data_IF_566372763336
#
_entry.id   IF_566372763336
#
_cell.length_a   1.000
_cell.length_b   1.000
_cell.length_c   1.000
_cell.angle_alpha   90.00
_cell.angle_beta   90.00
_cell.angle_gamma   90.00
#
_symmetry.space_group_name_H-M   'P 1'
#
loop_
_entity.id
_entity.type
_entity.pdbx_description
1 polymer ?
#
# COMPACT_ATOMS: atom_id res chain seq x y z
N UNK A 1 -7.79 -46.09 61.94
CA UNK A 1 -6.38 -45.22 61.50
C UNK A 1 -7.57 -44.49 60.01
N UNK A 2 -8.20 -43.35 59.89
CA UNK A 2 -9.42 -42.81 59.16
C UNK A 2 -8.18 -41.96 58.34
N UNK A 3 -8.21 -42.15 57.01
CA UNK A 3 -7.50 -41.25 56.17
C UNK A 3 -8.44 -39.83 56.06
N UNK A 4 -8.15 -38.64 56.62
CA UNK A 4 -9.28 -37.67 56.39
C UNK A 4 -8.62 -36.79 55.13
N UNK A 5 -9.65 -37.12 53.92
CA UNK A 5 -9.54 -35.96 52.79
C UNK A 5 -9.46 -34.67 52.96
N UNK A 6 -8.91 -33.70 52.24
CA UNK A 6 -8.73 -32.37 52.34
C UNK A 6 -10.22 -32.20 51.14
N UNK A 7 -10.78 -30.83 51.56
CA UNK A 7 -11.52 -30.62 50.76
C UNK A 7 -10.82 -29.98 49.32
N UNK A 8 -11.74 -30.38 48.12
CA UNK A 8 -11.73 -29.79 46.90
C UNK A 8 -11.24 -27.63 46.70
N UNK A 9 -10.15 -27.96 46.84
CA UNK A 9 -9.51 -26.52 46.77
C UNK A 9 -10.66 -25.62 45.06
N UNK A 10 -11.68 -24.97 45.43
CA UNK A 10 -12.29 -24.73 44.46
C UNK A 10 -11.92 -22.82 44.62
N UNK A 11 -10.91 -22.86 43.93
CA UNK A 11 -10.57 -21.59 42.95
C UNK A 11 -9.47 -21.30 41.73
N UNK A 12 -9.83 -21.59 40.70
CA UNK A 12 -8.97 -21.53 39.72
C UNK A 12 -8.89 -20.51 38.92
N UNK A 13 -7.90 -19.41 39.34
CA UNK A 13 -7.85 -17.70 39.21
C UNK A 13 -8.02 -17.96 37.38
N UNK A 14 -8.28 -18.92 36.30
CA UNK A 14 -8.43 -19.03 34.48
C UNK A 14 -9.36 -18.66 34.26
N UNK A 15 -10.24 -17.80 34.98
CA UNK A 15 -11.69 -16.85 34.40
C UNK A 15 -11.45 -16.29 33.07
N UNK A 16 -11.36 -16.70 32.05
CA UNK A 16 -12.15 -15.98 30.72
C UNK A 16 -10.66 -15.76 29.77
N UNK A 17 -10.24 -16.76 29.03
CA UNK A 17 -9.82 -16.79 28.23
C UNK A 17 -10.98 -16.86 27.15
N UNK A 18 -11.50 -15.40 26.51
CA UNK A 18 -12.27 -15.06 25.98
C UNK A 18 -12.44 -15.97 24.41
N UNK A 19 -13.28 -16.65 24.41
CA UNK A 19 -13.41 -17.75 23.26
C UNK A 19 -13.84 -16.06 21.90
N UNK A 20 -12.67 -15.85 21.47
CA UNK A 20 -13.05 -15.03 20.34
C UNK A 20 -12.49 -15.91 18.71
N UNK A 21 -13.54 -16.05 18.21
CA UNK A 21 -13.44 -17.02 16.73
C UNK A 21 -13.61 -15.90 16.04
N UNK A 22 -12.43 -16.19 14.83
CA UNK A 22 -12.28 -15.51 14.20
C UNK A 22 -13.59 -15.12 13.28
N UNK A 23 -14.71 -15.66 13.31
CA UNK A 23 -16.04 -15.29 12.78
C UNK A 23 -16.64 -14.37 14.07
N UNK A 24 -16.75 -14.42 15.27
CA UNK A 24 -17.16 -13.41 16.13
C UNK A 24 -16.49 -11.87 15.97
N UNK A 25 -14.69 -11.71 15.66
CA UNK A 25 -14.27 -10.79 15.54
C UNK A 25 -14.64 -9.93 14.62
N UNK A 26 -14.79 -11.16 13.07
CA UNK A 26 -15.15 -10.29 11.37
C UNK A 26 -16.04 -10.16 11.86
N UNK A 27 -17.41 -10.44 12.34
CA UNK A 27 -19.13 -9.70 12.79
C UNK A 27 -19.12 -8.91 13.05
N UNK A 28 -18.16 -8.44 14.69
CA UNK A 28 -18.39 -6.72 14.91
C UNK A 28 -17.35 -6.46 14.49
N UNK A 29 -16.57 -6.64 13.61
CA UNK A 29 -15.75 -5.59 12.75
C UNK A 29 -16.83 -5.07 11.23
N UNK A 30 -17.39 -6.32 10.36
CA UNK A 30 -18.38 -6.27 9.65
C UNK A 30 -19.73 -4.83 10.20
N UNK A 31 -20.36 -5.23 11.25
CA UNK A 31 -21.24 -4.71 11.92
C UNK A 31 -20.98 -3.24 12.07
N UNK A 32 -19.59 -2.68 13.12
CA UNK A 32 -18.95 -1.45 13.03
C UNK A 32 -18.66 -0.89 11.49
N UNK A 33 -18.09 -1.55 10.50
CA UNK A 33 -18.20 -0.74 9.10
C UNK A 33 -19.52 -0.48 8.13
N UNK A 34 -20.21 -1.47 8.72
CA UNK A 34 -21.74 -0.99 8.36
C UNK A 34 -22.03 0.07 8.56
N UNK A 35 -21.88 0.45 9.77
CA UNK A 35 -22.48 1.94 10.47
C UNK A 35 -21.91 2.93 10.08
N UNK A 36 -20.29 3.08 10.00
CA UNK A 36 -19.45 3.68 9.16
C UNK A 36 -19.21 3.96 7.57
N UNK A 37 -19.80 3.59 6.63
CA UNK A 37 -20.13 3.55 5.56
C UNK A 37 -19.71 4.94 5.13
N UNK A 38 -18.65 5.10 4.56
CA UNK A 38 -18.67 6.52 3.82
C UNK A 38 -18.93 6.40 2.24
N UNK A 39 -19.90 6.99 2.26
CA UNK A 39 -20.45 7.17 0.37
C UNK A 39 -19.55 7.53 -0.46
N UNK A 40 -18.17 7.98 0.08
CA UNK A 40 -16.82 8.02 -0.92
C UNK A 40 -16.49 7.01 -1.19
N UNK A 41 -16.14 6.59 0.14
CA UNK A 41 -15.48 5.01 -0.17
C UNK A 41 -16.07 3.68 -0.72
N UNK A 42 -17.25 3.85 -0.72
CA UNK A 42 -18.05 3.14 -1.48
C UNK A 42 -17.81 3.56 -3.58
N UNK A 43 -18.31 4.80 -3.57
CA UNK A 43 -18.27 5.77 -4.59
C UNK A 43 -16.48 5.25 -5.48
N UNK A 44 -15.40 5.06 -4.70
CA UNK A 44 -14.02 4.89 -4.87
C UNK A 44 -13.98 3.36 -5.11
N UNK A 45 -14.56 2.77 -4.54
CA UNK A 45 -14.07 0.83 -4.67
C UNK A 45 -15.42 0.73 -5.74
N UNK A 46 -15.99 1.12 -5.93
CA UNK A 46 -17.02 0.77 -7.28
C UNK A 46 -16.33 1.70 -8.88
N UNK A 47 -15.45 2.70 -8.74
CA UNK A 47 -14.77 3.43 -9.63
C UNK A 47 -14.06 2.10 -10.55
N UNK A 48 -14.38 1.99 -12.03
CA UNK A 48 -14.02 1.37 -12.92
C UNK A 48 -12.45 1.34 -13.28
N UNK A 49 -11.48 1.24 -13.08
CA UNK A 49 -10.49 1.54 -13.81
C UNK A 49 -9.15 1.06 -12.85
N UNK A 50 -7.97 0.64 -13.27
CA UNK A 50 -6.75 0.55 -12.71
C UNK A 50 -6.69 0.64 -10.82
N UNK A 51 -6.67 -0.72 -10.16
CA UNK A 51 -6.55 -0.42 -8.69
C UNK A 51 -5.97 0.19 -7.99
N UNK A 52 -4.93 0.71 -8.40
CA UNK A 52 -3.67 1.68 -7.90
C UNK A 52 -4.13 2.82 -7.61
N UNK A 53 -4.74 3.47 -8.73
CA UNK A 53 -5.50 4.49 -8.72
C UNK A 53 -7.11 4.62 -7.58
N UNK A 54 -7.75 3.25 -7.53
CA UNK A 54 -8.38 3.37 -6.49
C UNK A 54 -8.11 3.44 -5.06
N UNK A 55 -6.64 2.98 -5.06
CA UNK A 55 -5.82 3.17 -3.94
C UNK A 55 -5.39 4.24 -3.62
N UNK A 56 -5.02 4.82 -4.98
CA UNK A 56 -4.62 6.77 -4.52
C UNK A 56 -5.99 7.75 -4.01
N UNK A 57 -6.88 6.82 -4.49
CA UNK A 57 -8.24 7.58 -4.12
C UNK A 57 -8.29 7.69 -2.65
N UNK A 58 -8.57 6.16 -2.37
CA UNK A 58 -9.19 5.76 -0.87
C UNK A 58 -7.81 6.68 0.05
N UNK A 59 -6.75 6.80 -0.41
CA UNK A 59 -5.24 6.88 0.42
C UNK A 59 -5.51 9.07 0.76
N UNK A 60 -5.71 9.24 -0.49
CA UNK A 60 -6.52 10.99 -0.61
C UNK A 60 -7.67 11.31 0.49
N UNK A 61 -8.87 10.67 0.17
CA UNK A 61 -9.77 10.62 1.18
C UNK A 61 -9.58 10.62 2.53
N UNK A 62 -8.61 9.77 3.14
CA UNK A 62 -7.97 9.24 3.91
C UNK A 62 -6.69 10.25 4.62
N UNK A 63 -6.36 11.53 3.75
CA UNK A 63 -5.54 12.02 4.42
C UNK A 63 -4.07 11.37 4.78
N UNK A 64 -3.90 10.10 4.05
CA UNK A 64 -3.11 9.49 4.16
C UNK A 64 -1.75 9.62 3.26
N UNK A 65 -1.50 10.69 2.82
CA UNK A 65 -0.42 11.28 1.51
C UNK A 65 -0.05 12.03 2.22
N UNK A 66 1.52 12.00 2.33
CA UNK A 66 2.56 12.79 3.21
C UNK A 66 2.91 14.29 2.65
N UNK A 67 1.69 15.11 2.37
CA UNK A 67 1.55 16.37 2.44
C UNK A 67 2.26 17.18 3.66
N UNK A 68 2.37 18.35 3.20
CA UNK A 68 3.43 19.07 4.51
C UNK A 68 2.21 19.30 5.77
N UNK A 69 1.13 19.51 5.28
CA UNK A 69 -0.08 19.22 6.29
C UNK A 69 0.24 18.03 7.16
N UNK A 70 0.12 17.11 7.03
CA UNK A 70 0.23 16.06 7.44
C UNK A 70 1.46 15.34 7.59
N UNK A 71 2.86 16.08 7.22
CA UNK A 71 4.19 15.82 7.56
C UNK A 71 4.21 16.88 9.28
N UNK A 72 3.73 18.20 9.22
CA UNK A 72 3.29 19.01 9.99
C UNK A 72 2.52 18.11 11.41
N UNK A 73 1.63 18.27 11.11
CA UNK A 73 1.08 16.69 12.78
C UNK A 73 1.83 16.05 12.62
N UNK A 74 2.80 15.26 12.55
CA UNK A 74 3.50 14.53 12.75
C UNK A 74 5.10 14.86 13.15
N UNK A 75 4.87 16.22 13.59
CA UNK A 75 6.30 16.86 13.42
C UNK A 75 7.36 16.65 12.83
N UNK A 76 7.23 16.60 11.71
CA UNK A 76 8.75 15.99 10.63
C UNK A 76 8.70 17.03 10.00
N UNK A 77 8.23 18.00 9.70
CA UNK A 77 8.34 19.64 9.47
C UNK A 77 8.17 20.94 10.13
N UNK A 78 8.65 21.89 10.03
CA UNK A 78 8.30 22.87 10.85
C UNK A 78 7.48 23.37 10.07
N UNK A 79 6.99 23.61 9.08
CA UNK A 79 5.50 24.60 8.15
C UNK A 79 4.84 22.98 7.54
N UNK A 80 3.26 23.43 7.33
CA UNK A 80 2.68 23.54 6.77
C UNK A 80 2.26 23.34 5.23
N UNK A 81 3.49 24.75 5.06
CA UNK A 81 3.26 25.06 3.63
C UNK A 81 3.70 24.49 2.18
N UNK A 82 2.41 24.72 1.41
CA UNK A 82 3.36 24.46 0.31
C UNK A 82 4.56 24.89 -0.41
N UNK A 83 5.63 24.43 -1.26
CA UNK A 83 6.77 25.15 -1.31
C UNK A 83 6.58 25.68 -2.76
N UNK A 84 5.38 26.16 -3.20
CA UNK A 84 5.28 26.54 -4.38
C UNK A 84 4.32 27.51 -4.61
N UNK A 85 3.12 27.60 -3.32
CA UNK A 85 2.69 28.82 -3.93
C UNK A 85 1.95 29.68 -2.05
N UNK A 86 3.27 28.73 -1.26
CA UNK A 86 3.00 28.87 0.20
C UNK A 86 1.43 29.12 1.02
N UNK A 87 1.14 28.34 0.46
CA UNK A 87 -0.27 27.93 1.07
C UNK A 87 -0.39 26.84 1.87
N UNK A 88 -1.22 26.83 2.50
CA UNK A 88 -1.31 25.15 3.61
C UNK A 88 -1.40 24.36 2.63
N UNK A 89 -0.53 22.92 2.51
CA UNK A 89 -1.00 21.87 1.93
C UNK A 89 -1.54 20.49 2.14
N UNK A 90 -2.67 21.05 2.18
CA UNK A 90 -3.80 20.16 2.36
C UNK A 90 -3.73 18.44 0.78
N UNK A 91 -4.54 17.88 1.36
CA UNK A 91 -4.77 16.95 0.09
C UNK A 91 -4.96 16.97 -0.93
N UNK A 92 -6.07 18.40 -0.95
CA UNK A 92 -7.10 18.89 -2.36
C UNK A 92 -5.93 19.39 -2.63
N UNK A 93 -5.33 20.57 -2.10
CA UNK A 93 -3.88 21.16 -2.71
C UNK A 93 -2.97 21.01 -3.19
N UNK A 94 -2.68 19.84 -3.00
CA UNK A 94 -1.70 19.10 -3.65
C UNK A 94 -2.09 18.17 -4.79
N UNK A 95 -3.59 18.41 -5.14
CA UNK A 95 -3.59 17.91 -6.31
C UNK A 95 -4.78 18.56 -7.42
N UNK A 96 -5.60 19.54 -6.90
CA UNK A 96 -6.56 20.60 -7.32
C UNK A 96 -6.03 21.95 -7.13
N UNK A 97 -6.11 22.38 -5.55
CA UNK A 97 -6.45 23.75 -5.76
C UNK A 97 -5.44 24.15 -5.79
N UNK A 98 -4.23 23.73 -5.55
CA UNK A 98 -2.92 24.53 -5.95
C UNK A 98 -2.30 25.56 -7.24
N UNK A 99 -2.53 27.14 -6.88
CA UNK A 99 -2.65 27.45 -8.25
C UNK A 99 -1.39 27.09 -9.46
N UNK A 100 -0.35 26.19 -8.87
CA UNK A 100 0.60 25.45 -9.90
C UNK A 100 -0.06 24.03 -10.44
N UNK A 101 -0.83 23.67 -9.75
CA UNK A 101 -1.47 22.73 -10.47
C UNK A 101 -2.28 22.81 -11.65
N UNK A 102 -2.21 22.67 -12.77
CA UNK A 102 -2.64 22.99 -14.01
C UNK A 102 -3.74 21.87 -14.57
N UNK A 103 -2.90 20.67 -14.51
CA UNK A 103 -3.35 19.41 -14.84
C UNK A 103 -2.97 18.03 -14.16
N UNK A 104 -3.75 16.67 -13.91
CA UNK A 104 -3.10 15.82 -13.14
C UNK A 104 -3.33 14.84 -13.58
N UNK A 105 -2.52 14.41 -15.00
CA UNK A 105 -2.68 13.17 -15.68
C UNK A 105 -1.64 12.33 -14.70
N UNK A 106 -2.91 11.19 -15.07
CA UNK A 106 -2.76 9.55 -14.60
C UNK A 106 -1.98 9.01 -15.78
N UNK A 107 -0.73 8.88 -15.79
CA UNK A 107 0.16 8.34 -17.00
C UNK A 107 0.28 6.84 -16.32
N UNK A 108 0.07 5.82 -17.01
CA UNK A 108 0.00 4.53 -16.85
C UNK A 108 1.55 4.58 -17.09
N UNK A 109 2.55 4.87 -16.41
CA UNK A 109 3.93 4.60 -16.61
C UNK A 109 4.00 2.83 -16.29
N UNK A 110 4.53 2.23 -17.27
CA UNK A 110 4.55 0.79 -17.68
C UNK A 110 5.80 0.70 -16.98
N UNK A 111 5.84 0.97 -15.66
CA UNK A 111 7.06 0.56 -14.44
C UNK A 111 6.15 -0.48 -13.99
N UNK A 112 5.90 -1.32 -14.62
CA UNK A 112 5.56 -2.55 -13.82
C UNK A 112 7.35 -3.30 -13.43
N UNK A 113 7.16 -2.94 -12.16
CA UNK A 113 8.09 -3.34 -11.75
C UNK A 113 10.05 -3.64 -12.66
N UNK A 114 10.95 -2.97 -12.00
CA UNK A 114 12.28 -3.47 -12.44
C UNK A 114 12.09 -5.02 -13.24
N UNK A 115 11.99 -5.17 -14.16
CA UNK A 115 12.52 -6.75 -14.74
C UNK A 115 13.77 -7.17 -13.83
N UNK A 116 14.39 -6.37 -13.62
CA UNK A 116 15.96 -6.87 -12.99
C UNK A 116 15.61 -6.98 -11.66
N UNK A 117 14.92 -6.01 -11.34
CA UNK A 117 14.46 -6.36 -9.58
C UNK A 117 13.55 -7.60 -9.34
N UNK A 118 12.65 -8.46 -10.51
CA UNK A 118 11.96 -9.32 -10.81
C UNK A 118 12.47 -10.86 -10.67
N UNK A 119 13.83 -10.01 -11.64
CA UNK A 119 14.93 -11.24 -12.17
C UNK A 119 16.09 -11.69 -10.48
N UNK A 120 16.29 -10.63 -9.74
CA UNK A 120 16.62 -10.53 -8.77
C UNK A 120 16.03 -11.07 -7.40
N UNK A 121 14.73 -11.03 -7.79
CA UNK A 121 13.74 -11.69 -6.73
C UNK A 121 13.77 -13.17 -6.38
N UNK A 122 13.89 -13.99 -7.89
CA UNK A 122 13.15 -15.47 -8.10
C UNK A 122 14.51 -16.46 -7.75
N UNK A 123 15.93 -15.68 -7.79
CA UNK A 123 17.34 -16.60 -6.76
C UNK A 123 17.31 -15.86 -5.50
N UNK A 124 16.25 -14.63 -5.44
CA UNK A 124 16.53 -14.36 -3.68
C UNK A 124 16.44 -15.45 -2.57
N UNK A 125 16.26 -16.24 -2.66
CA UNK A 125 15.45 -17.44 -2.24
C UNK A 125 17.00 -18.56 -1.53
N UNK A 126 17.25 -18.44 -2.57
CA UNK A 126 18.48 -19.93 -2.62
C UNK A 126 19.64 -19.16 -2.54
N UNK A 127 20.14 -18.07 -2.22
CA UNK A 127 21.06 -17.56 -1.94
C UNK A 127 21.50 -17.54 -0.24
N UNK A 128 21.91 -18.58 -0.14
CA UNK A 128 22.54 -18.75 1.76
C UNK A 128 23.21 -17.48 2.28
N UNK A 129 23.16 -16.47 1.84
CA UNK A 129 23.62 -15.23 2.41
C UNK A 129 22.53 -14.08 2.28
N UNK A 130 22.68 -13.34 3.45
CA UNK A 130 21.47 -11.90 3.92
C UNK A 130 21.47 -10.82 2.98
N UNK A 131 22.92 -10.77 1.96
CA UNK A 131 23.40 -9.58 0.89
C UNK A 131 24.33 -10.15 0.30
N UNK A 132 24.13 -9.76 -1.02
CA UNK A 132 25.20 -9.77 -2.25
C UNK A 132 25.42 -8.45 -2.77
N UNK A 133 26.78 -7.85 -2.85
CA UNK A 133 26.86 -6.78 -3.86
C UNK A 133 27.76 -7.60 -5.14
N UNK A 134 27.08 -7.28 -6.26
CA UNK A 134 27.81 -7.53 -7.69
C UNK A 134 28.79 -6.49 -8.02
N UNK A 135 29.83 -6.98 -8.15
CA UNK A 135 30.88 -6.02 -9.31
C UNK A 135 30.63 -5.70 -10.32
N UNK A 136 30.31 -7.05 -10.92
CA UNK A 136 29.76 -7.27 -12.79
C UNK A 136 28.18 -7.98 -12.51
N UNK A 137 27.39 -7.03 -13.76
CA UNK A 137 25.94 -7.76 -13.80
C UNK A 137 25.99 -8.90 -14.20
N UNK A 138 25.27 -9.68 -13.10
CA UNK A 138 25.11 -11.28 -13.46
C UNK A 138 24.17 -11.17 -15.01
N UNK A 139 24.65 -12.76 -15.71
CA UNK A 139 24.28 -13.34 -16.96
C UNK A 139 22.66 -13.28 -16.97
N UNK A 140 22.29 -13.49 -15.56
CA UNK A 140 20.55 -14.17 -15.67
C UNK A 140 19.89 -12.57 -15.85
N UNK A 141 20.58 -11.25 -15.36
CA UNK A 141 19.59 -9.88 -15.10
C UNK A 141 20.50 -9.21 -16.26
N UNK A 142 21.06 -9.55 -17.03
CA UNK A 142 21.83 -8.72 -18.08
C UNK A 142 21.05 -8.05 -19.12
N UNK A 143 20.33 -9.28 -19.97
CA UNK A 143 19.02 -8.75 -20.69
C UNK A 143 18.06 -7.83 -20.48
N UNK A 144 17.67 -8.47 -19.28
CA UNK A 144 16.32 -7.16 -18.48
C UNK A 144 16.92 -6.05 -17.86
N UNK A 145 18.58 -6.21 -17.80
CA UNK A 145 18.89 -4.70 -17.08
C UNK A 145 19.21 -4.03 -18.46
N UNK A 146 19.74 -4.37 -19.60
CA UNK A 146 20.15 -3.66 -20.90
C UNK A 146 18.40 -3.09 -21.59
N UNK A 147 17.50 -4.29 -21.48
CA UNK A 147 15.73 -3.43 -22.01
C UNK A 147 15.46 -2.25 -20.31
N UNK A 148 15.61 -2.49 -19.55
CA UNK A 148 15.78 -1.22 -18.50
C UNK A 148 16.33 0.15 -18.87
N UNK A 149 17.19 -0.21 -19.36
CA UNK A 149 18.57 1.03 -19.30
C UNK A 149 17.64 1.54 -21.24
N UNK A 150 17.09 0.75 -22.03
CA UNK A 150 16.89 0.95 -23.04
C UNK A 150 15.19 1.61 -23.25
N UNK A 151 14.90 1.77 -21.63
CA UNK A 151 13.46 2.07 -21.37
C UNK A 151 11.93 1.21 -22.41
N UNK A 152 12.69 0.04 -22.62
CA UNK A 152 11.75 -0.72 -23.34
C UNK A 152 10.63 -1.16 -22.34
N UNK A 153 9.25 -0.73 -23.14
CA UNK A 153 8.32 -1.41 -22.72
C UNK A 153 7.82 -2.63 -22.15
N UNK A 154 7.30 -3.25 -21.29
CA UNK A 154 7.21 -4.41 -20.59
C UNK A 154 5.87 -4.59 -19.79
N UNK A 155 4.71 -5.29 -20.87
CA UNK A 155 3.20 -5.58 -19.92
C UNK A 155 3.30 -6.81 -19.23
N UNK A 156 3.28 -7.29 -17.97
CA UNK A 156 3.12 -8.45 -17.23
C UNK A 156 1.16 -8.23 -17.11
N UNK A 157 0.67 -9.88 -17.50
CA UNK A 157 -0.80 -10.53 -17.20
C UNK A 157 -1.75 -9.52 -17.65
N UNK A 158 -1.29 -9.09 -19.34
CA UNK A 158 -2.40 -8.47 -20.39
C UNK A 158 -2.64 -9.20 -21.61
N UNK A 159 -3.68 -10.50 -21.75
CA UNK A 159 -3.71 -11.02 -22.93
C UNK A 159 -4.36 -9.76 -24.05
N UNK A 160 -4.63 -8.64 -23.47
CA UNK A 160 -5.20 -7.62 -24.52
C UNK A 160 -5.05 -6.45 -24.19
N UNK A 161 -3.80 -5.76 -24.84
CA UNK A 161 -3.31 -4.45 -24.84
C UNK A 161 -3.51 -4.23 -25.69
N UNK A 162 -4.55 -3.34 -26.62
CA UNK A 162 -4.68 -2.55 -27.17
C UNK A 162 -3.58 -1.50 -27.66
N UNK A 163 -2.36 -1.75 -28.17
CA UNK A 163 -1.67 -0.60 -27.96
C UNK A 163 -2.12 0.16 -29.73
N UNK A 164 -2.22 1.50 -29.36
CA UNK A 164 -2.71 2.19 -30.49
C UNK A 164 -0.85 3.44 -30.16
N UNK A 165 -0.23 3.08 -30.96
CA UNK A 165 0.92 3.95 -30.93
C UNK A 165 -0.26 5.11 -31.76
N UNK A 166 -0.10 6.41 -31.31
CA UNK A 166 -0.51 7.70 -32.08
C UNK A 166 -2.02 7.90 -31.73
N UNK A 167 -1.93 8.95 -31.31
CA UNK A 167 -3.38 9.76 -31.08
C UNK A 167 -2.49 11.55 -30.53
N UNK A 168 -2.02 12.26 -31.50
CA UNK A 168 -1.92 14.09 -31.63
C UNK A 168 -1.42 14.47 -30.07
#
# INVERSE_FOLDING_TARGET
>A
MGVVTPPARTDDPRQGYGDFSVASASAAIAGHLSQHRNRLADAIWSWKGPFRIILLLSRLVSNGLPTNDQRFKRNVVDSASCPRCNLPESSLHAMRDCPWVMEVVFNHTFREANNVADEFAKPGLDLMYRSRIFDFIPNFCSVKMLLDFADTVYCRGCNFCFCFPGAV
#
